data_IF_405674024616
#
_entry.id   IF_405674024616
#
_cell.length_a   1.000
_cell.length_b   1.000
_cell.length_c   1.000
_cell.angle_alpha   90.00
_cell.angle_beta   90.00
_cell.angle_gamma   90.00
#
_symmetry.space_group_name_H-M   'P 1'
#
loop_
_entity.id
_entity.type
_entity.pdbx_description
1 polymer ?
#
# COMPACT_ATOMS: atom_id res chain seq x y z
N UNK A 1 -14.55 8.01 -33.50
CA UNK A 1 -14.49 9.09 -32.82
C UNK A 1 -13.38 8.95 -31.40
N UNK A 2 -12.06 9.72 -31.62
CA UNK A 2 -11.53 9.80 -30.70
C UNK A 2 -12.17 10.89 -29.64
N UNK A 3 -12.34 10.42 -28.07
CA UNK A 3 -12.76 10.81 -26.82
C UNK A 3 -11.80 11.95 -26.76
N UNK A 4 -11.82 13.34 -26.95
CA UNK A 4 -10.89 14.50 -26.45
C UNK A 4 -10.66 13.96 -25.24
N UNK A 5 -11.41 14.08 -23.94
CA UNK A 5 -11.36 13.89 -22.38
C UNK A 5 -10.80 12.39 -22.34
N UNK A 6 -10.94 11.63 -23.09
CA UNK A 6 -9.93 10.11 -22.52
C UNK A 6 -8.62 10.82 -22.56
N UNK A 7 -8.28 11.46 -24.42
CA UNK A 7 -6.46 11.32 -24.90
C UNK A 7 -6.11 12.47 -23.97
N UNK A 8 -6.93 13.43 -23.15
CA UNK A 8 -6.11 14.55 -22.08
C UNK A 8 -5.68 13.74 -20.76
N UNK A 9 -7.33 12.75 -20.19
CA UNK A 9 -6.79 11.91 -19.10
C UNK A 9 -5.18 11.08 -19.25
N UNK A 10 -5.47 10.82 -19.89
CA UNK A 10 -4.16 9.64 -20.46
C UNK A 10 -3.40 10.10 -20.88
N UNK A 11 -2.97 11.65 -21.46
CA UNK A 11 -1.86 12.35 -21.58
C UNK A 11 -1.40 12.64 -19.84
N UNK A 12 -2.01 13.08 -19.19
CA UNK A 12 -1.70 13.61 -17.60
C UNK A 12 -1.27 12.49 -16.86
N UNK A 13 -1.60 11.33 -16.83
CA UNK A 13 -1.57 9.65 -16.14
C UNK A 13 0.00 9.31 -16.25
N UNK A 14 0.18 9.47 -18.25
CA UNK A 14 1.51 9.13 -18.51
C UNK A 14 2.38 9.93 -18.43
N UNK A 15 2.29 11.67 -18.31
CA UNK A 15 3.16 12.58 -17.86
C UNK A 15 3.84 12.41 -16.56
N UNK A 16 2.71 11.88 -15.22
CA UNK A 16 2.73 11.49 -14.02
C UNK A 16 3.13 10.50 -13.55
N UNK A 17 3.23 9.43 -14.75
CA UNK A 17 4.26 8.03 -14.55
C UNK A 17 5.46 8.07 -15.08
N UNK A 18 5.97 9.22 -16.05
CA UNK A 18 6.89 9.03 -16.97
C UNK A 18 7.96 10.21 -16.40
N UNK A 19 7.52 11.12 -15.80
CA UNK A 19 8.41 11.99 -15.15
C UNK A 19 8.99 11.74 -13.00
N UNK A 20 7.74 10.73 -13.50
CA UNK A 20 8.33 10.55 -11.26
C UNK A 20 6.98 11.36 -10.75
N UNK A 21 6.74 12.88 -10.95
CA UNK A 21 5.93 13.99 -10.13
C UNK A 21 5.01 13.27 -9.44
N UNK A 22 4.12 11.57 -9.88
CA UNK A 22 3.08 11.49 -9.10
C UNK A 22 2.91 11.93 -7.77
N UNK A 23 4.23 11.88 -7.15
CA UNK A 23 3.78 12.00 -5.93
C UNK A 23 3.89 13.42 -4.65
N UNK A 24 3.91 14.27 -6.38
CA UNK A 24 3.74 15.85 -5.54
C UNK A 24 2.09 15.92 -5.74
N UNK A 25 1.24 14.86 -6.05
CA UNK A 25 -0.25 14.78 -6.30
C UNK A 25 -0.79 14.55 -4.68
N UNK A 26 -0.02 13.93 -3.93
CA UNK A 26 -0.19 13.53 -2.31
C UNK A 26 -1.40 14.12 -1.84
N UNK A 27 -1.07 15.83 -1.42
CA UNK A 27 -1.39 16.31 -0.67
C UNK A 27 -3.13 16.73 -1.43
N UNK A 28 -3.50 16.16 -2.47
CA UNK A 28 -4.86 16.57 -2.95
C UNK A 28 -5.31 14.59 -3.74
N UNK A 29 -4.70 13.84 -3.52
CA UNK A 29 -5.53 12.69 -3.80
C UNK A 29 -4.68 10.93 -3.22
N UNK A 30 -3.97 11.74 -1.87
CA UNK A 30 -2.98 10.73 -0.77
C UNK A 30 -4.02 10.06 -0.09
N UNK A 31 -5.39 10.69 0.30
CA UNK A 31 -6.08 10.31 1.25
C UNK A 31 -6.07 10.40 2.52
N UNK A 32 -5.98 9.42 3.09
CA UNK A 32 -6.02 9.74 5.28
C UNK A 32 -5.49 8.83 5.65
N UNK A 33 -4.68 7.75 4.59
CA UNK A 33 -4.18 6.26 5.10
C UNK A 33 -4.25 5.20 4.36
N UNK A 34 -3.56 4.29 5.14
CA UNK A 34 -3.44 2.87 4.13
C UNK A 34 -3.98 1.22 5.00
N UNK A 35 -4.26 0.90 4.61
CA UNK A 35 -4.85 -0.79 4.83
C UNK A 35 -3.95 -1.35 4.31
N UNK A 36 -2.85 -2.10 4.87
CA UNK A 36 -1.94 -3.22 4.34
C UNK A 36 -2.44 -4.55 4.78
N UNK A 37 -3.17 -4.96 3.88
CA UNK A 37 -3.32 -6.58 3.71
C UNK A 37 -2.96 -7.29 3.30
N UNK A 38 -2.21 -8.33 4.20
CA UNK A 38 -1.32 -8.96 4.45
C UNK A 38 -1.64 -10.62 3.91
N UNK A 39 -0.88 -11.57 3.24
CA UNK A 39 -1.40 -12.73 3.45
C UNK A 39 -0.52 -13.90 3.75
N UNK A 40 0.66 -13.86 3.51
CA UNK A 40 1.75 -14.59 3.80
C UNK A 40 2.98 -13.86 3.97
N UNK A 41 3.69 -13.60 4.83
CA UNK A 41 5.56 -13.02 5.25
C UNK A 41 6.16 -14.25 5.03
N UNK A 42 6.83 -14.66 4.12
CA UNK A 42 8.16 -16.04 3.95
C UNK A 42 9.26 -15.62 2.56
N UNK A 43 10.24 -15.53 3.27
CA UNK A 43 11.55 -16.14 2.56
C UNK A 43 11.67 -16.95 1.40
N UNK A 44 10.81 -18.23 1.28
CA UNK A 44 10.91 -18.57 0.86
C UNK A 44 9.52 -18.97 -0.49
N UNK A 45 8.78 -18.42 -0.93
CA UNK A 45 8.41 -17.87 -2.29
C UNK A 45 7.73 -19.75 -2.59
N UNK A 46 6.40 -19.28 -3.06
CA UNK A 46 5.88 -20.91 -3.76
C UNK A 46 6.88 -20.31 -5.29
N UNK A 47 6.47 -21.68 -5.70
CA UNK A 47 7.07 -22.26 -6.61
C UNK A 47 6.86 -21.14 -8.11
N UNK A 48 7.39 -20.72 -9.50
CA UNK A 48 7.29 -19.62 -10.06
C UNK A 48 5.87 -19.73 -10.44
N UNK A 49 5.36 -20.94 -10.51
CA UNK A 49 3.93 -21.59 -11.09
C UNK A 49 2.86 -21.62 -9.76
N UNK A 50 2.87 -21.13 -9.14
CA UNK A 50 1.88 -21.79 -7.58
C UNK A 50 0.97 -20.63 -8.13
N UNK A 51 -0.35 -20.46 -8.12
CA UNK A 51 -1.04 -19.81 -7.92
C UNK A 51 -1.58 -18.86 -6.51
N UNK A 52 -0.70 -19.17 -5.46
CA UNK A 52 -0.85 -18.39 -4.40
C UNK A 52 0.67 -17.42 -4.41
N UNK A 53 1.18 -17.75 -5.67
CA UNK A 53 2.78 -16.95 -5.29
C UNK A 53 2.49 -15.60 -4.96
N UNK A 54 1.47 -14.83 -5.60
CA UNK A 54 1.25 -13.60 -6.02
C UNK A 54 1.08 -13.10 -4.14
N UNK A 55 0.82 -14.09 -3.27
CA UNK A 55 0.02 -13.60 -1.90
C UNK A 55 1.40 -13.79 -1.24
N UNK A 56 2.37 -13.93 -1.29
CA UNK A 56 3.54 -13.81 -0.48
C UNK A 56 4.52 -12.64 -0.77
N UNK A 57 4.87 -12.01 0.25
CA UNK A 57 5.66 -10.75 0.16
C UNK A 57 6.95 -11.57 1.38
N UNK A 58 7.76 -11.15 0.62
CA UNK A 58 9.78 -11.39 1.51
C UNK A 58 9.83 -10.48 2.76
N UNK A 59 10.08 -11.25 3.98
CA UNK A 59 10.23 -10.16 4.96
C UNK A 59 11.05 -9.07 4.60
N UNK A 60 12.24 -8.78 4.01
CA UNK A 60 13.26 -8.06 3.83
C UNK A 60 12.14 -7.02 3.10
N UNK A 61 11.30 -7.35 1.97
CA UNK A 61 10.81 -5.95 1.77
C UNK A 61 9.66 -5.87 2.46
N UNK A 62 9.03 -6.12 3.19
CA UNK A 62 8.08 -6.07 4.32
C UNK A 62 9.11 -4.85 5.00
N UNK A 63 10.18 -5.00 5.49
CA UNK A 63 10.65 -4.17 6.55
C UNK A 63 11.28 -2.66 5.96
N UNK A 64 11.48 -2.57 4.70
CA UNK A 64 11.64 -1.85 3.19
C UNK A 64 10.73 -1.08 3.03
N UNK A 65 9.12 -1.84 2.96
CA UNK A 65 8.28 -1.12 2.80
C UNK A 65 8.08 -0.11 3.73
N UNK A 66 7.92 -0.97 5.19
CA UNK A 66 7.08 0.01 6.22
C UNK A 66 8.65 0.78 6.77
N UNK A 67 9.38 0.91 6.71
CA UNK A 67 10.45 1.86 7.12
C UNK A 67 10.61 3.31 5.89
N UNK A 68 10.27 2.49 4.39
CA UNK A 68 9.65 4.07 3.76
C UNK A 68 8.58 4.50 4.34
N UNK A 69 7.60 3.82 4.34
CA UNK A 69 5.97 4.21 4.76
C UNK A 69 6.45 5.21 6.14
N UNK A 70 7.29 4.93 7.09
CA UNK A 70 7.06 5.73 8.22
C UNK A 70 8.35 7.29 7.61
N UNK A 71 9.32 6.85 6.97
CA UNK A 71 9.95 7.60 6.54
C UNK A 71 9.40 9.15 5.54
N UNK A 72 8.05 8.61 5.02
CA UNK A 72 7.04 8.82 4.60
C UNK A 72 5.77 9.78 5.35
N UNK A 73 5.81 10.09 6.53
CA UNK A 73 5.22 10.41 7.61
C UNK A 73 4.09 9.38 8.58
N UNK A 74 3.73 8.25 7.58
CA UNK A 74 2.73 7.09 7.91
C UNK A 74 2.99 6.71 9.69
N UNK A 75 1.83 6.76 10.52
CA UNK A 75 1.86 6.25 11.69
C UNK A 75 1.19 4.83 11.61
N UNK A 76 1.93 4.03 11.74
CA UNK A 76 1.63 2.58 12.24
C UNK A 76 0.57 2.52 13.47
N UNK A 77 -0.71 1.91 12.92
CA UNK A 77 -1.25 1.76 14.21
C UNK A 77 -2.33 0.23 14.54
N UNK A 78 -2.92 0.34 15.25
CA UNK A 78 -3.89 -1.15 15.49
C UNK A 78 -5.18 -0.72 14.16
N UNK A 79 -5.60 -1.75 14.26
CA UNK A 79 -6.90 -2.16 13.20
C UNK A 79 -7.94 -1.06 13.95
N UNK A 80 -8.59 -1.13 15.56
CA UNK A 80 -9.03 0.03 15.78
C UNK A 80 -8.84 1.32 15.91
N UNK A 81 -7.80 1.88 16.00
CA UNK A 81 -7.31 3.23 15.93
C UNK A 81 -7.63 3.34 14.43
N UNK A 82 -7.11 2.63 13.58
CA UNK A 82 -7.33 3.44 12.26
C UNK A 82 -8.67 3.36 12.09
N UNK A 83 -10.05 2.32 12.67
CA UNK A 83 -11.26 2.29 12.38
C UNK A 83 -12.04 4.26 13.17
N UNK A 84 -11.23 4.08 14.42
CA UNK A 84 -11.78 5.49 14.61
C UNK A 84 -10.98 6.74 14.37
N UNK A 85 -9.47 6.57 13.48
CA UNK A 85 -9.02 7.59 12.32
C UNK A 85 -10.02 7.71 11.24
N UNK A 86 -10.62 6.84 10.78
CA UNK A 86 -11.16 6.65 9.77
C UNK A 86 -12.80 7.62 10.19
N UNK A 87 -13.46 7.36 10.77
CA UNK A 87 -14.88 8.00 11.53
C UNK A 87 -14.30 9.33 11.46
N UNK A 88 -13.36 9.49 12.10
CA UNK A 88 -12.93 11.47 12.57
C UNK A 88 -12.44 11.83 11.00
N UNK A 89 -13.29 11.42 9.95
CA UNK A 89 -12.25 11.99 9.30
C UNK A 89 -10.73 12.21 9.02
N UNK A 90 -10.05 11.22 9.29
CA UNK A 90 -8.53 11.16 8.74
C UNK A 90 -7.95 12.22 9.66
N UNK A 91 -8.34 12.86 11.14
CA UNK A 91 -7.57 13.59 11.90
C UNK A 91 -6.21 13.00 12.71
N UNK A 92 -5.24 13.57 12.86
CA UNK A 92 -4.36 12.88 13.36
C UNK A 92 -2.98 12.43 11.96
N UNK A 93 -3.17 12.61 10.76
CA UNK A 93 -2.31 12.41 9.68
C UNK A 93 -2.26 11.29 9.34
N UNK A 94 -1.32 11.00 7.76
CA UNK A 94 -1.30 9.72 7.58
C UNK A 94 -1.40 8.61 8.62
N UNK A 95 -2.43 7.67 8.44
CA UNK A 95 -1.77 6.40 9.48
C UNK A 95 -1.86 4.91 8.70
N UNK A 96 -1.38 4.11 8.49
CA UNK A 96 -1.19 2.85 8.24
C UNK A 96 -1.63 1.96 9.02
N UNK A 97 -2.38 0.60 9.02
CA UNK A 97 -2.15 -0.73 9.99
C UNK A 97 -1.69 -1.88 8.66
N UNK A 98 -1.31 -2.78 9.44
CA UNK A 98 -1.34 -3.72 8.59
C UNK A 98 -2.46 -5.17 9.28
N UNK A 99 -2.68 -6.04 8.63
CA UNK A 99 -3.85 -6.77 8.58
C UNK A 99 -2.96 -8.59 8.05
N UNK A 100 -3.16 -9.78 8.71
CA UNK A 100 -2.58 -10.79 8.04
C UNK A 100 -3.57 -12.01 7.82
N UNK A 101 -4.33 -12.40 7.04
CA UNK A 101 -4.81 -13.09 6.29
C UNK A 101 -4.82 -14.72 5.87
N UNK A 102 -5.72 -15.38 6.60
CA UNK A 102 -5.47 -17.06 6.19
C UNK A 102 -4.72 -17.75 7.45
N UNK A 103 -4.54 -16.64 8.44
CA UNK A 103 -3.35 -17.32 9.37
C UNK A 103 -2.13 -18.08 9.26
N UNK A 104 -1.36 -17.95 8.09
CA UNK A 104 -0.22 -18.71 8.06
C UNK A 104 0.65 -18.86 8.90
N UNK A 105 1.21 -18.99 9.48
CA UNK A 105 2.18 -19.53 10.48
C UNK A 105 3.36 -18.56 10.13
N UNK A 106 3.40 -18.78 8.95
CA UNK A 106 5.25 -17.66 8.73
C UNK A 106 4.74 -16.40 9.13
N UNK A 107 3.64 -15.80 9.02
CA UNK A 107 3.24 -14.57 9.32
C UNK A 107 3.59 -14.05 10.79
N UNK A 108 4.01 -15.21 11.65
CA UNK A 108 4.63 -15.42 13.11
C UNK A 108 6.10 -15.46 13.12
N UNK A 109 6.80 -16.41 12.17
CA UNK A 109 7.94 -16.93 12.60
C UNK A 109 8.45 -16.01 11.56
N UNK A 110 8.32 -15.40 10.40
CA UNK A 110 8.60 -14.86 9.27
C UNK A 110 9.25 -13.09 9.67
#
# INVERSE_FOLDING_TARGET
MIDGGEAIRKLALNVARYTGLAPLAKPFVGGIGAILMLHRVTATPEKPNGVNRHLNIAPGFLDALIADMRAEGYAFVSLDEAIERIKHGGKGGQFATITADDAYRDNMTE
#
